data_IF_286733896995
#
_entry.id   IF_286733896995
#
_cell.length_a   1.000
_cell.length_b   1.000
_cell.length_c   1.000
_cell.angle_alpha   90.00
_cell.angle_beta   90.00
_cell.angle_gamma   90.00
#
_symmetry.space_group_name_H-M   'P 1'
#
loop_
_entity.id
_entity.type
_entity.pdbx_description
1 polymer ?
#
# COMPACT_ATOMS: atom_id res chain seq x y z
N UNK A 1 -16.91 -33.47 37.81
CA UNK A 1 -15.32 -32.59 38.26
C UNK A 1 -15.13 -32.54 36.75
N UNK A 2 -14.46 -33.42 35.87
CA UNK A 2 -13.44 -33.49 34.76
C UNK A 2 -13.74 -32.46 33.47
N UNK A 3 -15.68 -31.89 33.18
CA UNK A 3 -16.07 -31.39 32.39
C UNK A 3 -15.11 -29.79 32.80
N UNK A 4 -15.49 -29.58 34.04
CA UNK A 4 -14.58 -28.02 34.82
C UNK A 4 -13.72 -27.67 33.76
N UNK A 5 -12.43 -29.05 34.37
CA UNK A 5 -11.10 -28.69 34.22
C UNK A 5 -10.90 -28.73 32.85
N UNK A 6 -11.42 -29.38 32.24
CA UNK A 6 -11.27 -29.15 30.62
C UNK A 6 -11.46 -27.88 29.85
N UNK A 7 -13.07 -27.37 30.48
CA UNK A 7 -13.38 -26.06 30.24
C UNK A 7 -12.48 -24.84 30.78
N UNK A 8 -11.79 -24.91 31.42
CA UNK A 8 -11.01 -23.83 32.52
C UNK A 8 -9.49 -24.09 31.56
N UNK A 9 -9.04 -25.09 31.25
CA UNK A 9 -7.60 -25.54 30.68
C UNK A 9 -7.85 -24.54 29.29
N UNK A 10 -8.96 -25.06 28.65
CA UNK A 10 -9.36 -23.89 27.20
C UNK A 10 -9.47 -22.41 27.56
N UNK A 11 -9.80 -22.58 28.35
CA UNK A 11 -9.72 -20.55 28.94
C UNK A 11 -8.65 -19.98 28.94
N UNK A 12 -7.55 -20.91 29.66
CA UNK A 12 -6.26 -20.20 30.05
C UNK A 12 -5.52 -20.38 29.13
N UNK A 13 -5.39 -21.73 28.05
CA UNK A 13 -4.62 -21.75 26.93
C UNK A 13 -5.45 -20.41 25.53
N UNK A 14 -6.34 -20.10 25.68
CA UNK A 14 -6.86 -18.62 25.01
C UNK A 14 -6.10 -17.89 25.32
N UNK A 15 -6.14 -17.68 26.69
CA UNK A 15 -6.02 -16.36 27.60
C UNK A 15 -4.41 -16.18 27.50
N UNK A 16 -3.78 -17.44 27.90
CA UNK A 16 -2.30 -17.36 27.13
C UNK A 16 -1.74 -17.46 26.06
N UNK A 17 -2.43 -17.81 24.80
CA UNK A 17 -2.33 -17.42 23.41
C UNK A 17 -2.30 -15.80 23.24
N UNK A 18 -3.18 -15.30 23.86
CA UNK A 18 -4.17 -14.00 23.59
C UNK A 18 -2.74 -13.28 23.86
N UNK A 19 -2.47 -13.50 24.92
CA UNK A 19 -1.37 -12.49 25.54
C UNK A 19 0.50 -12.37 25.17
N UNK A 20 0.33 -13.41 24.34
CA UNK A 20 1.46 -13.66 23.43
C UNK A 20 1.68 -12.34 22.01
N UNK A 21 0.16 -12.49 21.49
CA UNK A 21 -0.03 -11.39 20.23
C UNK A 21 -0.71 -9.83 21.36
N UNK A 22 0.56 -8.87 20.39
CA UNK A 22 0.76 -7.86 21.16
C UNK A 22 0.08 -7.07 20.06
N UNK A 23 -1.46 -6.68 19.73
CA UNK A 23 -2.43 -5.95 19.07
C UNK A 23 -2.12 -4.49 19.02
N UNK A 24 -2.46 -4.23 20.11
CA UNK A 24 -2.09 -2.61 20.33
C UNK A 24 -0.48 -2.18 19.82
N UNK A 25 -0.72 -0.95 19.14
CA UNK A 25 -0.07 -0.14 18.51
C UNK A 25 0.20 1.44 19.83
N UNK A 26 -0.64 1.78 19.95
CA UNK A 26 -0.96 3.07 20.76
C UNK A 26 -0.65 2.77 22.39
N UNK A 27 0.15 3.85 22.63
CA UNK A 27 0.55 4.08 24.33
C UNK A 27 -0.93 4.58 24.73
N UNK A 28 -1.41 4.54 26.12
CA UNK A 28 -2.39 4.83 26.24
C UNK A 28 -2.83 6.36 26.42
N UNK A 29 -1.79 7.44 26.37
CA UNK A 29 -1.95 8.81 26.26
C UNK A 29 -1.89 8.82 24.57
N UNK A 30 -1.51 8.21 23.84
CA UNK A 30 -1.68 8.45 22.39
C UNK A 30 -3.09 8.22 21.91
N UNK A 31 -3.45 7.07 22.51
CA UNK A 31 -4.81 6.36 22.22
C UNK A 31 -6.21 7.57 22.57
N UNK A 32 -5.85 8.43 23.82
CA UNK A 32 -6.27 9.33 24.02
C UNK A 32 -6.46 10.52 23.40
N UNK A 33 -5.53 10.69 23.32
CA UNK A 33 -5.46 11.86 22.32
C UNK A 33 -5.71 12.07 20.69
N UNK A 34 -5.69 10.25 20.06
CA UNK A 34 -6.21 10.51 18.41
C UNK A 34 -8.14 10.08 19.06
N UNK A 35 -8.55 9.47 20.40
CA UNK A 35 -9.78 9.76 20.38
C UNK A 35 -10.24 11.02 20.71
N UNK A 36 -9.81 11.94 21.56
CA UNK A 36 -9.90 13.56 21.68
C UNK A 36 -9.61 14.36 20.38
N UNK A 37 -8.59 14.05 19.44
CA UNK A 37 -8.82 14.86 18.19
C UNK A 37 -10.33 14.47 17.42
N UNK A 38 -10.39 13.32 17.32
CA UNK A 38 -11.45 12.34 16.35
C UNK A 38 -12.95 13.45 17.37
N UNK A 39 -12.84 13.10 18.32
CA UNK A 39 -14.16 13.49 19.11
C UNK A 39 -14.40 15.50 18.82
N UNK A 40 -13.26 16.01 18.83
CA UNK A 40 -13.35 17.50 18.68
C UNK A 40 -13.79 17.84 16.90
N UNK A 41 -13.58 17.33 16.15
CA UNK A 41 -13.27 17.70 14.72
C UNK A 41 -14.53 17.63 14.37
N UNK A 42 -15.25 18.33 13.63
CA UNK A 42 -16.55 18.01 12.90
C UNK A 42 -16.79 17.74 10.99
N UNK A 43 -15.51 18.14 10.39
CA UNK A 43 -15.18 18.01 9.09
C UNK A 43 -13.37 17.01 9.17
N UNK A 44 -13.64 15.69 8.82
CA UNK A 44 -12.11 15.26 8.70
C UNK A 44 -12.13 15.09 7.31
N UNK A 45 -11.10 15.00 6.42
CA UNK A 45 -10.60 14.59 5.74
C UNK A 45 -9.24 13.10 5.60
N UNK A 46 -9.33 12.00 4.71
CA UNK A 46 -8.69 11.24 4.70
C UNK A 46 -8.29 11.48 3.10
N UNK A 47 -6.81 10.85 3.47
CA UNK A 47 -6.09 10.90 2.77
C UNK A 47 -4.90 9.95 1.83
N UNK A 48 -4.24 9.75 1.17
CA UNK A 48 -3.38 8.83 1.03
C UNK A 48 -2.56 9.03 -0.51
N UNK A 49 -1.32 8.73 -0.30
CA UNK A 49 -0.24 8.73 -1.29
C UNK A 49 -0.96 8.91 -2.84
N UNK A 50 -0.17 9.38 -3.74
CA UNK A 50 0.08 9.74 -5.20
C UNK A 50 0.22 8.07 -5.53
N UNK A 51 -0.98 7.94 -6.68
CA UNK A 51 -0.89 6.88 -7.52
C UNK A 51 -1.25 5.62 -6.45
N UNK A 52 -2.71 5.84 -5.70
CA UNK A 52 -2.61 4.91 -4.53
C UNK A 52 -2.91 3.55 -5.19
N UNK A 53 -2.38 2.50 -4.21
CA UNK A 53 -2.58 1.20 -4.41
C UNK A 53 -3.78 0.37 -3.40
N UNK A 54 -3.20 -0.48 -3.44
CA UNK A 54 -4.16 -1.56 -2.79
C UNK A 54 -4.34 -1.27 -1.54
N UNK A 55 -3.95 -0.78 -0.69
CA UNK A 55 -2.99 -0.66 0.68
C UNK A 55 -3.55 0.93 1.32
N UNK A 56 -3.16 2.04 0.39
CA UNK A 56 -3.75 3.16 0.19
C UNK A 56 -5.02 3.48 0.12
N UNK A 57 -5.90 2.44 -0.63
CA UNK A 57 -7.10 2.80 -0.90
C UNK A 57 -7.70 1.76 -0.15
N UNK A 58 -7.25 0.37 0.78
CA UNK A 58 -8.08 -0.23 1.77
C UNK A 58 -7.78 0.25 3.18
N UNK A 59 -6.43 0.94 3.05
CA UNK A 59 -6.41 1.77 4.71
C UNK A 59 -7.42 2.90 4.74
N UNK A 60 -7.38 3.64 3.82
CA UNK A 60 -7.95 4.68 4.09
C UNK A 60 -9.91 5.30 3.82
N UNK A 61 -10.35 3.98 2.85
CA UNK A 61 -11.71 3.47 2.49
C UNK A 61 -12.06 2.96 4.16
N UNK A 62 -11.14 2.15 5.18
CA UNK A 62 -11.59 1.25 5.99
C UNK A 62 -11.68 2.39 7.22
N UNK A 63 -10.77 2.95 7.73
CA UNK A 63 -10.90 4.61 8.26
C UNK A 63 -11.62 5.35 8.05
N UNK A 64 -12.64 5.66 7.31
CA UNK A 64 -13.23 6.30 6.57
C UNK A 64 -14.45 6.05 7.21
N UNK A 65 -14.44 4.64 6.75
CA UNK A 65 -15.80 3.99 6.76
C UNK A 65 -16.21 3.80 8.59
N UNK A 66 -14.84 3.36 9.31
CA UNK A 66 -15.01 3.64 10.92
C UNK A 66 -15.55 4.67 11.49
N UNK A 67 -14.69 5.53 10.73
CA UNK A 67 -15.39 7.37 11.40
C UNK A 67 -16.60 8.15 11.25
N UNK A 68 -16.81 7.14 10.06
CA UNK A 68 -18.43 7.78 9.56
C UNK A 68 -19.41 6.42 10.06
N UNK A 69 -19.04 5.38 10.15
CA UNK A 69 -20.14 4.62 10.56
C UNK A 69 -20.31 3.97 12.28
N UNK A 70 -18.96 4.09 13.09
CA UNK A 70 -19.07 3.95 14.39
C UNK A 70 -18.68 5.01 15.01
N UNK A 71 -18.16 6.59 14.45
CA UNK A 71 -17.50 7.62 15.31
C UNK A 71 -18.81 8.86 14.57
N UNK A 72 -19.73 9.02 14.03
CA UNK A 72 -21.17 9.55 13.40
C UNK A 72 -20.19 11.20 13.14
N UNK A 73 -18.68 11.06 12.47
CA UNK A 73 -18.15 11.60 11.84
C UNK A 73 -18.71 12.00 10.18
N UNK A 74 -18.41 13.47 9.80
CA UNK A 74 -18.72 13.48 8.57
C UNK A 74 -17.18 13.86 7.75
N UNK A 75 -16.85 12.56 7.24
CA UNK A 75 -15.80 12.59 6.69
C UNK A 75 -15.40 12.00 4.89
N UNK A 76 -14.67 12.69 4.72
CA UNK A 76 -14.29 13.00 2.80
C UNK A 76 -12.78 12.63 2.80
N UNK A 77 -12.90 11.17 1.86
CA UNK A 77 -11.93 10.74 1.41
C UNK A 77 -12.01 11.29 -0.17
N UNK A 78 -10.51 11.75 0.19
CA UNK A 78 -9.60 12.15 -1.29
C UNK A 78 -8.45 11.84 -1.31
N UNK A 79 -8.18 11.84 -3.10
CA UNK A 79 -6.93 11.09 -3.28
C UNK A 79 -6.26 11.90 -4.56
N UNK A 80 -5.19 11.97 -4.65
CA UNK A 80 -4.48 12.64 -5.35
C UNK A 80 -4.64 12.09 -6.85
N UNK A 81 -4.43 11.12 -6.94
CA UNK A 81 -5.01 10.80 -8.70
C UNK A 81 -5.92 9.83 -9.03
N UNK A 82 -5.43 9.33 -10.01
CA UNK A 82 -6.54 7.87 -10.55
C UNK A 82 -5.45 6.82 -9.68
N UNK A 83 -6.60 5.93 -9.21
CA UNK A 83 -6.05 4.59 -8.28
C UNK A 83 -6.15 3.44 -9.46
N UNK A 84 -5.58 2.04 -9.60
CA UNK A 84 -5.94 0.72 -10.63
C UNK A 84 -7.69 1.02 -10.52
N UNK A 85 -7.53 0.38 -11.72
CA UNK A 85 -9.14 -0.68 -12.46
C UNK A 85 -9.34 -1.14 -11.23
N UNK A 86 -8.93 -2.14 -10.96
CA UNK A 86 -9.06 -3.63 -10.47
C UNK A 86 -9.44 -2.93 -8.90
N UNK A 87 -9.10 -1.61 -8.13
CA UNK A 87 -9.72 -1.53 -6.90
C UNK A 87 -10.92 -0.74 -7.20
N UNK A 88 -11.54 -0.28 -8.24
CA UNK A 88 -12.81 0.13 -8.16
C UNK A 88 -14.17 -0.70 -7.90
N UNK A 89 -14.16 -1.70 -7.76
CA UNK A 89 -14.88 -2.86 -7.02
C UNK A 89 -15.08 -2.62 -5.19
N UNK A 90 -14.16 -2.12 -5.15
CA UNK A 90 -13.99 -1.91 -3.31
C UNK A 90 -15.10 -0.83 -3.18
N UNK A 91 -16.08 -1.24 -2.01
CA UNK A 91 -16.88 -0.13 -1.74
C UNK A 91 -16.49 1.18 -0.85
N UNK A 92 -17.21 2.00 -0.84
CA UNK A 92 -16.75 3.55 -1.20
C UNK A 92 -16.03 4.33 -1.94
N UNK A 93 -15.35 3.95 -2.50
CA UNK A 93 -14.72 4.00 -4.23
C UNK A 93 -15.54 4.97 -4.88
N UNK A 94 -16.91 5.04 -4.92
CA UNK A 94 -17.71 5.97 -5.30
C UNK A 94 -18.11 7.23 -4.72
N UNK A 95 -17.53 7.52 -4.05
CA UNK A 95 -17.96 8.80 -2.97
C UNK A 95 -15.85 9.05 -2.60
N UNK A 96 -14.97 8.89 -3.47
CA UNK A 96 -13.92 9.25 -3.52
C UNK A 96 -13.33 10.72 -4.57
N UNK A 97 -13.42 11.60 -3.96
CA UNK A 97 -12.48 12.71 -4.30
C UNK A 97 -11.59 12.84 -5.14
N UNK A 98 -11.07 13.06 -6.15
CA UNK A 98 -9.87 12.97 -6.79
C UNK A 98 -9.54 14.07 -7.18
N UNK A 99 -7.87 14.67 -6.33
CA UNK A 99 -7.79 15.98 -6.69
C UNK A 99 -7.22 16.60 -8.09
N UNK A 100 -6.34 15.52 -9.21
CA UNK A 100 -6.28 15.61 -10.54
C UNK A 100 -7.38 16.20 -11.24
N UNK A 101 -8.85 15.79 -10.54
CA UNK A 101 -10.10 16.44 -11.21
C UNK A 101 -11.01 17.33 -11.09
N UNK A 102 -11.03 17.99 -9.29
CA UNK A 102 -11.45 18.91 -8.61
C UNK A 102 -10.71 19.79 -7.76
N UNK A 103 -9.50 20.23 -8.34
CA UNK A 103 -8.65 20.64 -7.34
C UNK A 103 -9.51 21.97 -6.74
N UNK A 104 -10.03 22.76 -7.21
CA UNK A 104 -10.52 23.91 -6.13
C UNK A 104 -11.72 23.35 -5.17
N UNK A 105 -12.21 22.22 -5.63
CA UNK A 105 -13.20 21.68 -4.51
C UNK A 105 -12.41 20.84 -3.24
N UNK A 106 -11.15 20.37 -3.67
CA UNK A 106 -10.49 19.60 -2.63
C UNK A 106 -9.86 20.50 -1.63
N UNK A 107 -9.03 21.86 -2.60
CA UNK A 107 -8.80 22.86 -2.02
C UNK A 107 -9.36 23.39 -0.86
N UNK A 108 -10.87 23.62 -1.12
CA UNK A 108 -11.90 23.90 -0.27
C UNK A 108 -12.45 23.06 0.72
N UNK A 109 -12.63 21.43 0.39
CA UNK A 109 -12.04 20.66 1.37
C UNK A 109 -11.13 20.60 2.54
N UNK A 110 -10.16 20.96 1.97
CA UNK A 110 -8.86 21.07 2.94
C UNK A 110 -8.78 22.26 3.76
N UNK A 111 -9.19 23.40 3.40
CA UNK A 111 -9.34 24.64 4.28
C UNK A 111 -10.23 24.43 5.18
N UNK A 112 -11.38 23.67 4.85
CA UNK A 112 -12.16 23.55 6.53
C UNK A 112 -11.97 21.94 7.28
N UNK A 113 -11.24 21.37 6.25
CA UNK A 113 -11.00 20.22 7.84
C UNK A 113 -10.68 20.79 8.65
N UNK A 114 -10.86 20.39 10.14
CA UNK A 114 -10.69 20.32 11.31
C UNK A 114 -9.60 19.13 11.38
N UNK A 115 -9.74 18.33 10.65
CA UNK A 115 -8.83 16.87 11.02
C UNK A 115 -8.64 15.81 9.83
N UNK A 116 -6.65 15.92 9.23
CA UNK A 116 -6.65 15.57 7.98
C UNK A 116 -6.03 13.97 8.67
N UNK A 117 -6.37 12.73 8.27
CA UNK A 117 -5.36 11.78 8.32
C UNK A 117 -4.64 11.73 7.24
N UNK A 118 -3.69 11.52 7.10
CA UNK A 118 -2.49 11.34 6.31
C UNK A 118 -2.16 9.62 6.20
N UNK A 119 -2.56 8.87 5.34
CA UNK A 119 -2.54 7.60 5.68
C UNK A 119 -1.90 7.07 4.27
N UNK A 120 -0.74 5.80 4.46
CA UNK A 120 0.28 5.01 3.68
C UNK A 120 0.95 6.16 2.86
N UNK A 121 1.44 6.63 4.18
CA UNK A 121 2.91 7.97 3.08
C UNK A 121 3.52 8.32 4.47
N UNK A 122 4.59 8.33 4.29
CA UNK A 122 5.43 8.79 5.50
C UNK A 122 6.08 10.47 5.13
N UNK A 123 5.51 11.34 4.57
CA UNK A 123 5.87 12.62 3.64
C UNK A 123 5.49 12.95 2.94
N UNK A 124 4.71 14.22 3.51
CA UNK A 124 3.85 15.27 2.75
C UNK A 124 4.35 15.09 1.65
N UNK A 125 5.16 15.67 0.67
CA UNK A 125 6.01 15.54 -0.64
C UNK A 125 4.99 13.79 -1.82
N UNK A 126 4.98 12.83 -1.04
CA UNK A 126 4.17 11.64 -1.73
C UNK A 126 3.24 12.25 -1.89
N UNK A 127 2.40 13.23 -1.82
CA UNK A 127 0.87 13.66 -2.75
C UNK A 127 1.10 14.34 -3.75
N UNK A 128 2.22 14.64 -4.01
CA UNK A 128 2.80 14.83 -5.40
C UNK A 128 2.55 16.53 -5.55
N UNK A 129 1.48 16.96 -6.72
CA UNK A 129 0.64 18.31 -6.85
C UNK A 129 -0.34 18.75 -5.87
N UNK A 130 -0.92 18.07 -4.80
CA UNK A 130 -1.55 18.00 -4.10
C UNK A 130 -0.78 18.63 -2.23
N UNK A 131 0.57 18.56 -2.78
CA UNK A 131 1.41 18.92 -1.24
C UNK A 131 1.03 20.33 -1.01
N UNK A 132 1.26 21.29 -1.56
CA UNK A 132 0.94 22.46 -1.13
C UNK A 132 -0.41 22.75 -0.19
N UNK A 133 -1.33 22.19 -1.27
CA UNK A 133 -2.70 22.03 -0.32
C UNK A 133 -3.14 21.09 0.99
N UNK A 134 -2.48 20.34 0.91
CA UNK A 134 -2.21 19.70 2.08
C UNK A 134 -1.65 20.21 3.66
N UNK A 135 -0.39 20.86 2.75
CA UNK A 135 0.46 21.64 4.09
C UNK A 135 -0.03 22.75 4.77
N UNK A 136 -0.54 23.53 3.57
CA UNK A 136 -1.18 24.73 4.21
C UNK A 136 -2.86 24.32 4.80
N UNK A 137 -2.72 23.34 5.05
CA UNK A 137 -4.36 23.02 5.35
C UNK A 137 -4.08 23.24 7.40
N UNK A 138 -4.85 24.14 7.05
CA UNK A 138 -5.01 23.84 9.23
C UNK A 138 -5.34 23.19 9.80
N UNK A 139 -6.29 22.22 10.01
CA UNK A 139 -6.53 21.28 10.15
C UNK A 139 -5.15 20.29 11.17
N UNK A 140 -5.88 20.08 12.13
CA UNK A 140 -5.04 18.75 12.75
C UNK A 140 -4.18 17.98 12.17
N UNK A 141 -3.06 17.33 11.49
CA UNK A 141 -2.97 16.69 10.87
C UNK A 141 -2.36 14.61 11.67
N UNK A 142 -2.62 13.47 11.54
CA UNK A 142 -2.47 12.63 11.63
C UNK A 142 -2.02 11.39 11.02
N UNK A 143 -0.83 11.07 10.97
CA UNK A 143 0.12 10.28 10.26
C UNK A 143 -0.56 8.36 10.99
N UNK A 144 -0.99 7.68 9.65
CA UNK A 144 -1.49 6.26 10.09
C UNK A 144 -0.42 5.50 8.66
N UNK A 145 1.17 5.05 9.31
CA UNK A 145 1.89 4.32 7.88
C UNK A 145 2.71 3.39 8.45
N UNK A 146 3.64 2.75 7.54
CA UNK A 146 4.32 1.65 8.21
C UNK A 146 5.34 2.02 7.22
N UNK A 147 5.75 2.71 6.20
CA UNK A 147 6.96 3.48 5.51
C UNK A 147 8.26 3.75 6.57
N UNK A 148 9.47 4.00 5.94
CA UNK A 148 10.83 4.00 6.71
C UNK A 148 10.69 5.48 6.31
N UNK A 149 11.91 6.10 7.74
CA UNK A 149 11.41 7.12 8.19
C UNK A 149 10.51 8.36 7.72
N UNK A 150 9.88 8.19 8.80
CA UNK A 150 8.53 8.88 8.75
C UNK A 150 8.97 10.73 9.31
N UNK A 151 8.36 11.47 8.16
CA UNK A 151 8.58 13.03 8.36
C UNK A 151 7.50 14.11 10.06
N UNK A 152 8.19 13.82 10.64
CA UNK A 152 7.33 14.70 11.78
C UNK A 152 6.80 16.41 11.77
N UNK A 153 7.67 16.77 10.89
CA UNK A 153 7.14 18.19 11.25
C UNK A 153 5.73 18.12 9.71
N UNK A 154 4.57 19.04 11.33
CA UNK A 154 3.34 19.30 10.81
C UNK A 154 2.47 18.22 10.81
N UNK A 155 2.38 17.47 11.90
CA UNK A 155 1.39 16.06 12.29
C UNK A 155 1.42 16.22 14.07
N UNK A 156 0.19 16.34 14.30
CA UNK A 156 -0.05 16.38 15.84
C UNK A 156 -0.19 15.31 16.37
N UNK A 157 0.06 13.67 15.70
CA UNK A 157 0.29 12.47 16.18
C UNK A 157 0.45 11.44 15.35
N UNK A 158 1.49 10.97 15.69
CA UNK A 158 2.11 9.64 14.32
C UNK A 158 1.99 8.14 15.08
N UNK A 159 1.08 7.57 13.81
CA UNK A 159 0.76 6.36 14.69
C UNK A 159 2.01 5.72 13.10
N UNK A 160 3.30 5.67 13.03
CA UNK A 160 3.94 4.78 12.21
C UNK A 160 4.79 3.48 12.86
N UNK A 161 4.90 2.80 11.64
CA UNK A 161 5.45 1.38 12.47
C UNK A 161 5.91 0.83 11.09
N UNK A 162 6.99 1.03 10.79
CA UNK A 162 7.94 0.45 9.59
C UNK A 162 7.73 -1.21 9.71
N UNK A 163 7.71 -1.80 10.98
CA UNK A 163 8.02 -3.24 10.99
C UNK A 163 6.25 -4.13 10.81
N UNK A 164 5.49 -3.00 10.66
CA UNK A 164 3.65 -4.01 10.31
C UNK A 164 3.63 -3.99 8.15
N UNK A 165 3.43 -5.06 8.15
CA UNK A 165 2.74 -5.64 7.02
C UNK A 165 2.08 -4.33 5.92
N UNK A 166 1.97 -3.81 6.39
CA UNK A 166 0.53 -2.11 5.71
C UNK A 166 -0.20 -1.53 6.44
N UNK A 167 -0.20 -0.55 5.73
CA UNK A 167 -1.22 0.56 6.55
C UNK A 167 -2.95 0.30 6.96
N UNK A 168 -2.89 -0.79 6.52
CA UNK A 168 -4.02 -1.64 6.65
C UNK A 168 -4.07 -2.57 7.91
N UNK A 169 -2.82 -2.91 8.29
CA UNK A 169 -2.66 -3.63 9.42
C UNK A 169 -2.61 -2.48 10.39
N UNK A 170 -1.77 -1.22 10.72
CA UNK A 170 -1.53 -0.47 10.58
C UNK A 170 -3.36 0.10 11.52
N UNK A 171 -4.55 0.49 10.36
CA UNK A 171 -5.76 0.65 10.91
C UNK A 171 -6.53 -0.17 11.69
N UNK A 172 -6.14 -1.53 11.55
CA UNK A 172 -7.27 -2.65 12.17
C UNK A 172 -6.42 -2.53 13.13
N UNK A 173 -5.28 -2.20 13.77
CA UNK A 173 -5.12 -2.23 15.36
C UNK A 173 -5.67 -1.11 15.92
N UNK A 174 -5.49 -0.09 15.13
CA UNK A 174 -6.07 1.25 16.03
C UNK A 174 -7.42 1.00 16.32
N UNK A 175 -8.36 0.45 15.00
CA UNK A 175 -9.59 0.35 15.26
C UNK A 175 -9.83 -0.86 16.15
N UNK A 176 -8.79 -2.03 16.69
CA UNK A 176 -8.94 -2.91 17.45
C UNK A 176 -9.28 -2.21 18.94
N UNK A 177 -7.40 -1.49 19.35
CA UNK A 177 -7.59 -1.39 20.28
C UNK A 177 -8.39 -0.16 20.96
N UNK A 178 -9.28 0.74 19.31
CA UNK A 178 -10.12 2.02 20.13
C UNK A 178 -11.31 1.24 20.52
N UNK A 179 -11.59 -0.36 20.65
CA UNK A 179 -12.64 -0.46 20.77
C UNK A 179 -13.45 -1.10 19.68
N UNK A 180 -13.40 -0.86 18.59
CA UNK A 180 -14.16 -0.34 17.36
C UNK A 180 -14.37 -1.95 16.53
N UNK A 181 -14.20 -3.49 17.13
CA UNK A 181 -13.84 -4.14 16.53
C UNK A 181 -15.17 -4.80 16.35
N UNK A 182 -15.36 -5.17 17.51
CA UNK A 182 -17.35 -5.55 17.72
C UNK A 182 -18.22 -4.82 17.04
N UNK A 183 -18.30 -3.58 16.23
CA UNK A 183 -19.07 -3.43 15.62
C UNK A 183 -18.50 -3.05 14.04
N UNK A 184 -17.54 -3.26 13.62
CA UNK A 184 -16.76 -3.42 12.12
C UNK A 184 -17.54 -4.04 11.31
N UNK A 185 -18.00 -3.11 10.19
CA UNK A 185 -18.91 -4.00 9.39
C UNK A 185 -18.34 -4.69 8.13
N UNK A 186 -18.20 -5.87 7.76
CA UNK A 186 -18.24 -6.58 6.20
C UNK A 186 -17.39 -5.83 5.68
N UNK A 187 -17.78 -4.56 5.39
CA UNK A 187 -17.45 -3.29 4.35
C UNK A 187 -16.27 -3.07 4.49
N UNK A 188 -15.86 -2.72 5.76
CA UNK A 188 -14.52 -2.48 6.42
C UNK A 188 -13.68 -3.53 6.52
N UNK A 189 -14.13 -4.53 7.20
CA UNK A 189 -13.51 -5.75 7.35
C UNK A 189 -12.60 -6.19 5.73
N UNK A 190 -13.58 -5.90 4.53
CA UNK A 190 -13.22 -5.90 3.12
C UNK A 190 -12.43 -5.19 2.94
N UNK A 191 -12.43 -4.04 3.15
CA UNK A 191 -11.48 -2.68 2.79
C UNK A 191 -10.16 -3.16 3.06
N UNK A 192 -10.07 -3.56 5.00
CA UNK A 192 -8.63 -3.88 5.07
C UNK A 192 -8.08 -5.13 4.99
N UNK A 193 -8.85 -6.24 4.67
CA UNK A 193 -8.19 -7.64 3.91
C UNK A 193 -7.58 -7.06 2.74
N UNK A 194 -8.22 -6.57 1.87
CA UNK A 194 -7.35 -5.81 0.33
C UNK A 194 -6.22 -5.12 0.68
N UNK A 195 -6.35 -4.30 1.52
CA UNK A 195 -4.80 -3.60 1.69
C UNK A 195 -4.12 -4.83 1.73
N UNK A 196 -3.93 -5.69 3.09
CA UNK A 196 -2.89 -6.64 3.86
C UNK A 196 -2.39 -7.53 2.75
N UNK A 197 -3.80 -7.76 1.84
CA UNK A 197 -3.41 -8.86 1.05
C UNK A 197 -2.85 -8.38 -0.54
N UNK A 198 -2.69 -7.04 -0.67
CA UNK A 198 -1.87 -6.50 -1.75
C UNK A 198 -0.59 -6.12 -1.44
N UNK A 199 -0.55 -5.29 -0.26
CA UNK A 199 1.04 -5.08 0.44
C UNK A 199 2.02 -6.26 0.67
N UNK A 200 1.21 -7.52 0.80
CA UNK A 200 2.38 -9.01 0.91
C UNK A 200 2.24 -9.69 -0.03
N UNK A 201 1.92 -8.91 -1.46
CA UNK A 201 1.51 -9.93 -2.50
C UNK A 201 0.68 -11.17 -2.24
N UNK A 202 -0.32 -11.06 -1.71
CA UNK A 202 -1.29 -12.52 -1.63
C UNK A 202 -0.64 -13.14 0.48
N UNK A 203 -0.16 -12.38 0.77
CA UNK A 203 0.47 -13.18 1.94
C UNK A 203 1.63 -14.15 1.29
N UNK A 204 2.24 -13.75 0.42
CA UNK A 204 3.96 -14.15 -0.20
C UNK A 204 4.84 -13.80 0.87
N UNK A 205 4.79 -12.36 0.74
CA UNK A 205 5.98 -12.10 1.74
C UNK A 205 5.48 -10.81 2.55
N UNK A 206 6.50 -10.44 3.72
CA UNK A 206 6.48 -9.45 4.51
C UNK A 206 4.97 -9.83 5.53
N UNK A 207 4.60 -11.48 5.56
CA UNK A 207 3.64 -12.20 6.19
C UNK A 207 4.35 -13.64 7.27
N UNK A 208 5.25 -12.92 7.63
CA UNK A 208 5.73 -14.51 8.17
C UNK A 208 5.11 -14.04 9.97
N UNK A 209 4.71 -12.98 10.67
CA UNK A 209 3.88 -12.66 11.77
C UNK A 209 2.86 -13.46 12.10
N UNK A 210 2.91 -13.82 13.26
CA UNK A 210 1.79 -14.58 13.47
C UNK A 210 0.31 -13.68 13.74
N UNK A 211 0.39 -12.18 13.98
CA UNK A 211 -0.30 -11.28 14.64
C UNK A 211 -1.23 -10.96 12.94
N UNK A 212 -0.55 -11.40 11.25
CA UNK A 212 -0.97 -10.91 10.69
C UNK A 212 -2.37 -12.24 10.33
N UNK A 213 -1.58 -12.99 10.10
CA UNK A 213 -2.79 -14.34 10.00
C UNK A 213 -3.53 -14.44 11.29
N UNK A 214 -3.62 -13.40 12.58
CA UNK A 214 -5.16 -13.67 13.54
C UNK A 214 -5.56 -12.61 13.25
N UNK A 215 -5.15 -11.40 12.65
CA UNK A 215 -6.32 -9.85 11.71
C UNK A 215 -7.10 -11.00 11.12
N UNK A 216 -6.24 -11.60 10.47
CA UNK A 216 -6.80 -12.09 8.83
C UNK A 216 -7.93 -13.14 9.58
N UNK A 217 -8.05 -13.99 10.42
CA UNK A 217 -9.29 -14.46 11.00
C UNK A 217 -10.03 -13.57 11.71
N UNK A 218 -9.97 -12.67 12.74
CA UNK A 218 -10.68 -11.59 12.86
C UNK A 218 -11.29 -11.13 12.08
N UNK A 219 -11.17 -10.81 10.57
CA UNK A 219 -11.74 -10.24 9.92
C UNK A 219 -12.25 -10.94 8.71
N UNK A 220 -11.72 -12.28 8.44
CA UNK A 220 -12.70 -13.67 8.01
C UNK A 220 -14.61 -13.74 9.27
N UNK A 221 -14.24 -13.68 10.17
CA UNK A 221 -15.41 -13.66 11.53
C UNK A 221 -16.36 -12.55 10.98
N UNK A 222 -15.93 -11.42 10.01
CA UNK A 222 -17.22 -10.39 9.73
C UNK A 222 -17.58 -11.13 8.53
N UNK A 223 -17.61 -12.07 8.12
CA UNK A 223 -18.18 -12.71 6.35
C UNK A 223 -17.62 -12.04 5.48
N UNK A 224 -16.27 -11.67 5.64
CA UNK A 224 -15.33 -11.16 4.13
C UNK A 224 -15.51 -12.22 3.01
N UNK A 225 -15.42 -12.27 1.68
CA UNK A 225 -15.23 -13.22 0.75
C UNK A 225 -13.85 -12.81 0.46
N UNK A 226 -13.19 -13.76 1.21
CA UNK A 226 -11.60 -13.32 0.80
C UNK A 226 -10.88 -14.22 -0.84
N UNK A 227 -11.93 -14.94 -1.39
CA UNK A 227 -11.79 -15.69 -2.48
C UNK A 227 -11.93 -14.95 -3.74
N UNK A 228 -12.95 -13.63 -3.16
CA UNK A 228 -14.01 -13.08 -4.58
C UNK A 228 -12.94 -11.87 -4.09
N UNK A 229 -12.20 -11.52 -2.86
CA UNK A 229 -11.54 -10.21 -3.22
C UNK A 229 -10.20 -10.17 -3.57
N UNK A 230 -9.76 -11.73 -3.41
CA UNK A 230 -8.32 -12.20 -4.33
C UNK A 230 -8.36 -12.21 -5.93
N UNK A 231 -9.59 -12.54 -6.51
CA UNK A 231 -10.36 -12.95 -7.73
C UNK A 231 -10.20 -11.33 -8.23
N UNK A 232 -10.69 -10.07 -7.29
CA UNK A 232 -11.14 -9.13 -8.28
C UNK A 232 -9.67 -8.06 -7.88
N UNK A 233 -8.56 -8.70 -7.52
CA UNK A 233 -7.63 -8.19 -7.25
C UNK A 233 -6.25 -8.70 -8.48
N UNK A 234 -6.43 -9.79 -8.43
CA UNK A 234 -5.37 -10.53 -9.11
C UNK A 234 -5.58 -11.49 -9.96
N UNK A 235 -7.39 -11.93 -10.39
CA UNK A 235 -7.81 -12.17 -11.37
C UNK A 235 -8.75 -11.53 -12.33
N UNK A 236 -8.57 -10.43 -12.78
CA UNK A 236 -9.18 -9.14 -12.83
C UNK A 236 -8.37 -8.78 -14.30
N UNK A 237 -7.53 -9.57 -14.99
CA UNK A 237 -7.11 -9.42 -16.48
C UNK A 237 -7.76 -8.98 -17.48
N UNK A 238 -8.16 -8.08 -17.85
CA UNK A 238 -8.16 -8.01 -19.37
C UNK A 238 -7.27 -9.09 -20.22
N UNK A 239 -7.77 -9.80 -21.10
CA UNK A 239 -7.53 -10.55 -22.30
C UNK A 239 -5.82 -9.91 -22.94
N UNK A 240 -6.06 -8.84 -23.47
CA UNK A 240 -5.29 -7.48 -23.65
C UNK A 240 -3.83 -7.48 -22.25
N UNK A 241 -4.04 -7.07 -21.10
CA UNK A 241 -3.04 -7.45 -20.19
C UNK A 241 -2.31 -8.98 -20.20
N UNK A 242 -3.26 -9.84 -20.20
CA UNK A 242 -2.69 -11.24 -20.05
C UNK A 242 -1.94 -11.57 -21.44
N UNK A 243 -2.31 -11.11 -22.61
CA UNK A 243 -1.09 -10.99 -23.72
C UNK A 243 0.13 -9.84 -23.74
N UNK A 244 0.03 -9.30 -23.09
CA UNK A 244 1.32 -8.09 -22.74
C UNK A 244 2.18 -9.03 -21.59
N UNK A 245 1.35 -9.58 -20.58
CA UNK A 245 2.47 -10.08 -19.92
C UNK A 245 3.04 -11.54 -20.46
N UNK A 246 2.14 -12.20 -21.23
CA UNK A 246 3.25 -13.03 -22.25
C UNK A 246 4.09 -12.86 -22.93
N UNK A 247 3.46 -11.66 -23.87
CA UNK A 247 4.88 -10.67 -24.77
C UNK A 247 5.99 -10.29 -23.76
N UNK A 248 5.76 -9.75 -22.98
CA UNK A 248 6.90 -9.04 -21.74
C UNK A 248 7.96 -10.31 -21.39
N UNK A 249 7.14 -11.81 -20.93
CA UNK A 249 8.04 -12.49 -20.40
C UNK A 249 8.79 -13.23 -21.67
N UNK A 250 8.31 -13.57 -22.35
CA UNK A 250 8.78 -14.20 -23.83
C UNK A 250 9.63 -13.47 -24.70
N UNK A 251 9.68 -11.83 -24.92
CA UNK A 251 10.24 -11.49 -25.89
C UNK A 251 10.63 -10.07 -25.26
N UNK A 252 10.63 -9.86 -23.87
CA UNK A 252 11.74 -8.39 -23.77
C UNK A 252 12.27 -9.13 -21.81
N UNK A 253 12.11 -9.86 -21.92
CA UNK A 253 12.92 -10.53 -20.63
C UNK A 253 14.43 -10.40 -20.63
N UNK A 254 15.43 -9.43 -20.42
CA UNK A 254 16.70 -9.37 -20.31
C UNK A 254 17.21 -10.13 -19.09
N UNK A 255 17.78 -11.71 -18.78
CA UNK A 255 18.26 -12.53 -17.83
C UNK A 255 19.29 -12.39 -17.73
N UNK A 256 20.05 -12.02 -16.83
CA UNK A 256 20.86 -12.15 -16.04
C UNK A 256 21.94 -13.22 -15.07
N UNK A 257 22.10 -14.43 -15.49
CA UNK A 257 22.08 -15.43 -14.89
C UNK A 257 23.31 -15.15 -13.85
N UNK A 258 24.02 -14.93 -14.08
CA UNK A 258 25.47 -14.96 -13.20
C UNK A 258 24.98 -13.65 -12.19
N UNK A 259 24.08 -12.98 -11.92
CA UNK A 259 23.64 -11.68 -10.89
C UNK A 259 22.80 -12.08 -10.23
N UNK A 260 21.82 -13.20 -10.64
CA UNK A 260 20.61 -13.56 -9.94
C UNK A 260 19.78 -12.71 -10.70
N UNK A 261 19.57 -11.70 -11.75
CA UNK A 261 19.12 -10.35 -12.07
C UNK A 261 18.02 -10.72 -13.52
N UNK A 262 16.82 -9.40 -13.10
CA UNK A 262 16.62 -9.67 -15.08
C UNK A 262 16.02 -8.28 -14.80
N UNK A 263 15.86 -7.60 -16.03
CA UNK A 263 15.08 -6.66 -16.44
C UNK A 263 14.15 -6.86 -17.50
N UNK A 264 12.78 -5.93 -17.74
CA UNK A 264 12.20 -5.57 -19.00
C UNK A 264 11.68 -4.49 -19.22
N UNK A 265 11.50 -4.22 -20.29
CA UNK A 265 10.65 -2.97 -20.88
C UNK A 265 9.58 -2.81 -21.24
N UNK A 266 8.62 -1.56 -20.77
CA UNK A 266 7.13 -1.76 -21.60
C UNK A 266 7.56 -0.13 -22.05
N UNK A 267 7.20 -0.68 -23.95
CA UNK A 267 7.63 0.51 -24.34
C UNK A 267 6.04 1.41 -24.61
N UNK A 268 6.16 2.79 -25.13
CA UNK A 268 4.78 3.15 -25.67
C UNK A 268 4.03 2.22 -26.61
N UNK A 269 4.86 2.36 -27.66
CA UNK A 269 4.22 1.28 -29.08
C UNK A 269 3.77 0.08 -27.80
N UNK A 270 4.42 -0.61 -27.15
CA UNK A 270 3.94 -2.16 -26.83
C UNK A 270 2.58 -1.48 -25.88
N UNK A 271 2.46 -0.74 -24.89
CA UNK A 271 1.45 -0.12 -24.41
C UNK A 271 -0.07 0.32 -25.46
N UNK A 272 0.36 0.80 -26.86
CA UNK A 272 -0.52 0.93 -27.56
C UNK A 272 -0.89 -0.26 -28.54
N UNK A 273 -0.02 -1.38 -28.36
CA UNK A 273 -0.27 -2.44 -28.81
C UNK A 273 -1.30 -3.31 -28.35
N UNK A 274 -1.15 -3.33 -27.17
CA UNK A 274 -1.91 -4.75 -25.95
C UNK A 274 -3.23 -3.74 -25.35
N UNK A 275 -3.07 -2.32 -25.69
CA UNK A 275 -4.41 -1.59 -25.63
C UNK A 275 -4.76 -1.48 -23.73
N UNK A 276 -2.94 -1.09 -23.22
CA UNK A 276 -2.84 -1.04 -21.63
C UNK A 276 -3.89 0.25 -21.03
N UNK A 277 -3.98 -0.17 -19.74
CA UNK A 277 -4.61 0.18 -19.42
C UNK A 277 -4.17 0.52 -17.70
N UNK A 278 -4.55 1.84 -17.20
CA UNK A 278 -3.66 2.32 -15.83
C UNK A 278 -3.88 0.86 -14.67
N UNK A 279 -2.59 -0.06 -14.17
CA UNK A 279 -2.95 -1.35 -13.58
C UNK A 279 -2.86 -2.57 -14.08
N UNK A 280 -2.99 -2.16 -15.99
CA UNK A 280 -2.04 -3.70 -15.93
C UNK A 280 -0.81 -4.38 -16.01
N UNK A 281 -0.06 -3.30 -15.81
CA UNK A 281 1.38 -3.77 -15.43
C UNK A 281 1.81 -4.34 -13.57
N UNK A 282 0.72 -3.91 -12.99
CA UNK A 282 0.35 -4.02 -11.78
C UNK A 282 1.18 -5.48 -11.52
N UNK A 283 2.24 -5.88 -10.68
CA UNK A 283 2.51 -7.42 -10.10
C UNK A 283 3.20 -7.94 -11.10
N UNK A 284 3.38 -7.18 -12.82
CA UNK A 284 4.02 -7.77 -13.55
C UNK A 284 5.63 -8.30 -13.41
N UNK A 285 6.12 -7.09 -12.36
CA UNK A 285 7.53 -6.99 -12.06
C UNK A 285 7.99 -8.00 -11.32
N UNK A 286 7.01 -8.64 -10.30
CA UNK A 286 7.36 -10.42 -9.48
C UNK A 286 7.56 -11.49 -10.66
N UNK A 287 7.02 -11.33 -11.75
CA UNK A 287 6.85 -12.97 -12.61
C UNK A 287 7.91 -13.20 -12.36
N UNK A 288 9.13 -12.67 -12.79
CA UNK A 288 10.60 -12.90 -13.02
C UNK A 288 11.39 -13.39 -11.96
N UNK A 289 10.52 -13.15 -10.67
CA UNK A 289 11.08 -13.47 -9.15
C UNK A 289 10.46 -15.17 -9.18
N UNK A 290 9.72 -15.52 -9.84
CA UNK A 290 9.39 -17.04 -10.12
C UNK A 290 10.23 -18.00 -10.52
N UNK A 291 11.63 -17.49 -11.81
CA UNK A 291 12.57 -18.23 -11.97
C UNK A 291 13.53 -18.38 -10.61
N UNK A 292 13.80 -19.56 -10.71
CA UNK A 292 14.88 -20.27 -9.89
C UNK A 292 16.30 -19.94 -9.75
N UNK A 293 15.88 -19.35 -8.41
CA UNK A 293 17.71 -18.69 -7.78
C UNK A 293 17.35 -16.65 -8.56
N UNK A 294 16.15 -16.37 -8.80
CA UNK A 294 16.44 -15.32 -9.31
C UNK A 294 16.23 -14.20 -7.68
N UNK A 295 16.74 -13.37 -7.67
CA UNK A 295 16.80 -12.34 -6.74
C UNK A 295 16.90 -10.66 -6.63
N UNK A 296 16.38 -10.26 -8.08
CA UNK A 296 16.28 -9.13 -8.38
C UNK A 296 15.63 -9.09 -9.66
N UNK A 297 14.71 -8.33 -9.69
CA UNK A 297 13.45 -7.98 -11.24
C UNK A 297 13.38 -6.44 -11.15
N UNK A 298 13.45 -5.81 -12.14
CA UNK A 298 13.09 -4.49 -12.73
C UNK A 298 12.28 -4.25 -13.76
N UNK A 299 11.45 -3.59 -13.93
CA UNK A 299 10.57 -2.91 -14.93
C UNK A 299 11.05 -1.70 -15.19
N UNK A 300 11.18 -1.28 -16.51
CA UNK A 300 11.30 -0.05 -17.40
C UNK A 300 9.70 0.25 -17.88
N UNK A 301 9.05 1.15 -17.70
CA UNK A 301 8.13 1.81 -18.26
C UNK A 301 8.08 3.24 -18.73
N UNK A 302 8.11 3.43 -20.56
CA UNK A 302 7.44 4.92 -20.72
C UNK A 302 6.31 5.39 -19.98
N UNK A 303 6.57 6.61 -19.54
CA UNK A 303 5.65 7.31 -19.49
C UNK A 303 4.70 7.75 -20.46
N UNK A 304 3.18 7.31 -20.60
CA UNK A 304 2.14 7.58 -21.20
C UNK A 304 2.17 9.32 -22.20
N UNK A 305 2.18 9.88 -21.27
CA UNK A 305 2.14 11.55 -21.19
C UNK A 305 3.64 12.35 -21.60
N UNK A 306 4.47 12.08 -21.18
CA UNK A 306 5.59 13.01 -20.77
C UNK A 306 6.84 12.67 -22.03
N UNK A 307 7.52 12.73 -23.00
CA UNK A 307 8.76 12.31 -23.40
C UNK A 307 9.96 12.14 -22.47
N UNK A 308 11.15 11.52 -22.66
CA UNK A 308 11.74 10.94 -22.10
C UNK A 308 11.90 10.64 -20.33
N UNK A 309 10.44 10.41 -19.79
CA UNK A 309 10.02 9.93 -18.67
C UNK A 309 9.82 8.46 -18.52
N UNK A 310 10.63 7.68 -17.55
CA UNK A 310 10.80 6.46 -17.16
C UNK A 310 10.45 5.99 -15.56
N UNK A 311 9.20 5.46 -15.92
CA UNK A 311 8.77 4.53 -14.39
C UNK A 311 10.15 3.59 -14.26
N UNK A 312 10.42 3.00 -13.17
CA UNK A 312 11.42 2.46 -12.82
C UNK A 312 10.46 1.54 -11.42
N UNK A 313 10.33 0.56 -11.97
CA UNK A 313 9.50 -0.77 -10.50
C UNK A 313 10.76 -1.53 -9.82
N UNK A 314 10.86 -1.73 -8.86
CA UNK A 314 12.04 -2.70 -8.79
C UNK A 314 11.28 -4.07 -7.75
N UNK A 315 11.61 -5.29 -7.50
CA UNK A 315 11.32 -6.37 -6.66
C UNK A 315 12.34 -7.18 -6.53
N UNK A 316 12.72 -7.52 -4.94
CA UNK A 316 13.57 -8.75 -4.82
C UNK A 316 13.05 -9.90 -3.95
N UNK A 317 13.67 -10.77 -3.66
CA UNK A 317 13.34 -11.40 -2.45
C UNK A 317 14.95 -11.33 -1.47
N UNK A 318 14.28 -12.13 0.01
CA UNK A 318 15.46 -12.08 0.84
C UNK A 318 15.89 -10.67 1.46
N UNK A 319 17.33 -10.37 1.59
CA UNK A 319 17.53 -9.47 2.37
C UNK A 319 18.44 -8.50 0.89
N UNK A 320 18.09 -8.67 -0.17
CA UNK A 320 18.61 -7.71 -1.45
C UNK A 320 17.84 -5.97 -1.37
N UNK A 321 18.54 -5.36 -0.95
CA UNK A 321 17.25 -3.97 -0.78
C UNK A 321 17.63 -2.92 -1.72
N UNK A 322 16.43 -3.18 -2.34
CA UNK A 322 15.74 -2.47 -3.84
C UNK A 322 15.63 -0.97 -3.31
N UNK A 323 15.46 -0.54 -1.75
CA UNK A 323 14.89 0.74 -1.55
C UNK A 323 16.50 1.27 -2.02
N UNK A 324 18.08 0.91 -1.26
CA UNK A 324 19.11 1.36 -1.74
C UNK A 324 19.63 1.48 -2.98
N UNK A 325 19.27 0.55 -3.73
CA UNK A 325 19.61 1.02 -5.23
C UNK A 325 18.06 1.49 -6.09
N UNK A 326 17.16 1.93 -5.94
CA UNK A 326 16.34 2.83 -6.39
C UNK A 326 16.83 4.62 -6.01
N UNK A 327 16.76 4.57 -4.47
CA UNK A 327 17.32 6.14 -4.20
C UNK A 327 19.21 6.09 -4.95
N UNK A 328 19.84 5.14 -5.22
CA UNK A 328 21.34 5.20 -5.89
C UNK A 328 21.24 6.22 -7.19
N UNK A 329 20.22 5.03 -7.87
CA UNK A 329 20.39 4.75 -9.34
C UNK A 329 19.24 5.02 -10.07
N UNK A 330 17.88 5.29 -9.68
CA UNK A 330 16.66 5.64 -10.26
C UNK A 330 15.94 6.84 -9.77
N UNK A 331 16.93 7.42 -8.57
CA UNK A 331 15.78 9.16 -8.07
C UNK A 331 14.36 8.20 -7.50
N UNK A 332 14.39 7.28 -6.80
CA UNK A 332 13.54 6.59 -6.23
C UNK A 332 13.65 6.50 -4.66
N UNK A 333 12.44 5.24 -4.10
CA UNK A 333 12.70 4.92 -2.65
C UNK A 333 11.78 3.94 -2.60
N UNK A 334 11.52 3.35 -1.33
CA UNK A 334 10.95 2.02 -0.86
C UNK A 334 11.00 1.16 0.26
N UNK A 335 10.46 0.11 0.37
CA UNK A 335 10.98 -0.84 1.05
C UNK A 335 11.95 -1.67 0.81
N UNK A 336 12.25 -2.82 1.35
CA UNK A 336 13.74 -3.45 1.11
C UNK A 336 13.43 -4.09 -0.06
N UNK A 337 12.46 -5.11 -0.05
CA UNK A 337 12.14 -5.59 -0.90
C UNK A 337 11.04 -4.96 -2.19
N UNK A 338 10.28 -3.97 -2.35
CA UNK A 338 9.55 -3.20 -3.24
C UNK A 338 9.92 -2.14 -3.41
N UNK A 339 10.26 -0.98 -4.17
CA UNK A 339 10.70 0.06 -4.44
C UNK A 339 10.33 0.60 -6.02
N UNK A 340 10.29 1.75 -6.11
CA UNK A 340 9.98 2.50 -7.15
C UNK A 340 11.04 3.59 -7.54
N UNK A 341 11.23 4.13 -8.98
CA UNK A 341 12.37 5.59 -9.02
C UNK A 341 11.71 6.06 -10.23
N UNK A 342 12.39 7.01 -11.04
CA UNK A 342 11.91 7.62 -12.11
C UNK A 342 13.21 8.22 -12.99
N UNK A 343 13.55 7.64 -14.36
CA UNK A 343 14.73 8.67 -14.78
C UNK A 343 13.87 9.03 -15.96
N UNK A 344 14.77 10.66 -16.14
CA UNK A 344 14.48 11.48 -17.32
C UNK A 344 15.71 11.29 -18.08
N UNK A 345 15.06 10.50 -19.04
CA UNK A 345 16.05 9.92 -20.15
C UNK A 345 15.36 8.77 -21.32
N UNK A 346 16.33 9.01 -21.99
CA UNK A 346 15.80 7.77 -22.95
C UNK A 346 15.60 6.18 -22.61
N UNK A 347 15.03 5.39 -22.96
CA UNK A 347 14.47 3.78 -22.76
C UNK A 347 15.88 3.08 -22.95
N UNK A 348 16.64 3.23 -24.00
CA UNK A 348 18.26 2.84 -24.46
C UNK A 348 19.01 3.18 -22.65
N UNK A 349 19.23 4.86 -22.80
CA UNK A 349 19.79 5.05 -21.65
C UNK A 349 18.93 4.90 -19.78
N UNK A 350 17.95 4.32 -19.54
CA UNK A 350 17.53 3.63 -18.66
C UNK A 350 17.83 2.09 -18.76
N UNK A 351 18.14 1.22 -19.60
CA UNK A 351 18.48 0.22 -20.04
C UNK A 351 20.24 0.17 -19.63
N UNK A 352 20.57 1.14 -19.91
CA UNK A 352 22.08 1.26 -19.37
C UNK A 352 22.14 1.32 -17.82
N UNK A 353 21.39 2.44 -17.40
CA UNK A 353 21.56 2.85 -16.07
C UNK A 353 21.31 1.36 -15.35
N UNK A 354 20.17 0.74 -15.25
CA UNK A 354 19.65 -0.87 -14.92
C UNK A 354 20.98 -1.50 -15.56
N UNK A 355 21.41 -1.97 -16.25
CA UNK A 355 22.61 -2.64 -16.01
C UNK A 355 24.43 -2.18 -15.11
N UNK A 356 23.97 -0.90 -15.36
CA UNK A 356 25.19 -0.47 -14.27
C UNK A 356 24.71 -0.57 -12.92
N UNK A 357 23.61 -0.93 -12.32
CA UNK A 357 23.23 -0.91 -11.15
C UNK A 357 23.13 -2.39 -10.83
N UNK A 358 23.12 -3.64 -11.71
CA UNK A 358 23.30 -4.44 -11.53
C UNK A 358 24.68 -4.57 -10.95
N UNK A 359 25.81 -4.10 -12.18
CA UNK A 359 26.75 -4.74 -11.72
C UNK A 359 27.02 -3.80 -10.37
N UNK A 360 26.96 -2.98 -10.09
CA UNK A 360 27.14 -2.05 -8.45
C UNK A 360 26.78 -2.87 -7.31
N UNK A 361 25.44 -3.44 -7.63
CA UNK A 361 25.27 -4.03 -6.90
C UNK A 361 25.48 -6.00 -6.31
N UNK A 362 26.35 -5.89 -7.71
CA UNK A 362 26.51 -7.64 -7.93
C UNK A 362 27.01 -8.35 -6.51
N UNK A 363 27.65 -7.79 -5.46
CA UNK A 363 28.39 -8.42 -4.39
C UNK A 363 27.39 -8.95 -3.49
N UNK A 364 25.94 -8.41 -3.28
CA UNK A 364 24.37 -8.62 -2.62
C UNK A 364 23.57 -9.26 -3.08
N UNK A 365 23.95 -9.87 -4.62
CA UNK A 365 23.38 -10.63 -6.06
C UNK A 365 23.67 -11.92 -5.96
N UNK A 366 24.77 -12.26 -5.71
CA UNK A 366 25.67 -13.73 -5.42
C UNK A 366 25.40 -14.11 -4.40
#
# INVERSE_FOLDING_TARGET
>A
MKKLSFFLCIVFDLHYLCSYMEINLLTTAEAEKLNELIDNAQQIVVTCHKSPDGDAMGASLAWTDYLSAQRDKKVTMVVPDAYPDFLHWLPGTERVVRYDKHKDQVAEIMTHADLIFCIDFNAMSRVDEMTTVLTEATGHKVMMDHHLNPEKEGMELMVSHPELSSASEVVFRVVWQLGGFDMMTRRCATQIYCGMMTDTGGFTYNSTRPEIYYIIGQLLTKGIDKDRIYRNVYNNYSCWAMRLRGYIISQKLNYFEDYHASYFTITRSDMARFHFIKGDAEGLVNEPLRIKGMKLSISLREDDRHDNLIWVSLRSVEDFPCNEMAARHFNGGGHLNASGGKLCCTMDEAEKAVREAIIDFSDKLK
#
